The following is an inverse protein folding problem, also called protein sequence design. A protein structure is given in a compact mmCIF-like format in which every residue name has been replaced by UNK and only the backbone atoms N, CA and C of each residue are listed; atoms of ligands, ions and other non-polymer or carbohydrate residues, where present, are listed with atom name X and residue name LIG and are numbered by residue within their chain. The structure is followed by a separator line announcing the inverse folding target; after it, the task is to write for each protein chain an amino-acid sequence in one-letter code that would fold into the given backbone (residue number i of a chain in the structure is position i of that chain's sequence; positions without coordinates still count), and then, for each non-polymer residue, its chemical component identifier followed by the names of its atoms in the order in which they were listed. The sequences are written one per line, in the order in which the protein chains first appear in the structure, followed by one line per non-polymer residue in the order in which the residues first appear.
data_IF_849461947022
#
_entry.id   IF_849461947022
#
_cell.length_a   1.000
_cell.length_b   1.000
_cell.length_c   1.000
_cell.angle_alpha   90.00
_cell.angle_beta   90.00
_cell.angle_gamma   90.00
#
_symmetry.space_group_name_H-M   'P 1'
#
loop_
_entity.id
_entity.type
_entity.pdbx_description
1 polymer ?
#
# COMPACT_ATOMS: atom_id res chain seq x y z
N UNK A 1 -19.34 -14.15 10.49
CA UNK A 1 -20.07 -13.52 9.66
C UNK A 1 -20.29 -11.45 9.75
N UNK A 2 -19.62 -11.16 8.83
CA UNK A 2 -19.39 -9.50 8.90
C UNK A 2 -20.30 -9.18 8.37
N UNK A 3 -20.92 -8.48 8.77
CA UNK A 3 -22.39 -7.19 8.38
C UNK A 3 -21.40 -6.25 7.29
N UNK A 4 -22.24 -6.16 5.86
CA UNK A 4 -21.89 -5.07 5.08
C UNK A 4 -21.99 -3.95 5.93
N UNK A 5 -21.02 -3.46 6.31
CA UNK A 5 -21.03 -1.76 6.81
C UNK A 5 -21.55 -0.96 4.67
N UNK A 6 -22.23 0.04 4.86
CA UNK A 6 -23.21 0.73 4.00
C UNK A 6 -21.31 0.53 2.93
N UNK A 7 -21.54 0.25 1.31
CA UNK A 7 -20.33 0.39 0.45
C UNK A 7 -20.33 1.65 0.25
N UNK A 8 -18.93 2.15 0.61
CA UNK A 8 -17.80 3.82 0.04
C UNK A 8 -18.75 4.45 -1.16
N UNK A 9 -18.97 5.52 -1.23
CA UNK A 9 -19.17 5.64 -2.43
C UNK A 9 -18.13 5.55 -3.86
N UNK A 10 -18.44 6.15 -4.72
CA UNK A 10 -17.59 6.75 -5.60
C UNK A 10 -17.07 8.15 -5.50
N UNK A 11 -17.54 8.87 -5.09
CA UNK A 11 -17.30 10.01 -3.84
C UNK A 11 -15.84 10.50 -3.39
N UNK A 12 -16.46 9.53 -2.48
CA UNK A 12 -15.45 9.17 -1.12
C UNK A 12 -14.46 8.36 -1.80
N UNK A 13 -14.34 7.23 -2.61
CA UNK A 13 -13.17 6.51 -2.86
C UNK A 13 -12.39 7.51 -3.61
N UNK A 14 -12.51 8.21 -4.60
CA UNK A 14 -12.20 9.51 -5.61
C UNK A 14 -11.40 10.27 -4.29
N UNK A 15 -11.88 11.04 -3.65
CA UNK A 15 -11.45 12.04 -2.59
C UNK A 15 -10.09 11.44 -1.90
N UNK A 16 -10.47 10.03 -1.34
CA UNK A 16 -9.40 9.14 -0.84
C UNK A 16 -8.12 8.64 -1.97
N UNK A 17 -8.52 8.32 -3.10
CA UNK A 17 -7.46 7.71 -4.17
C UNK A 17 -6.76 9.08 -4.25
N UNK A 18 -7.41 10.31 -4.76
CA UNK A 18 -6.91 11.43 -5.35
C UNK A 18 -5.70 12.31 -4.16
N UNK A 19 -5.76 11.88 -2.69
CA UNK A 19 -5.14 12.13 -1.84
C UNK A 19 -3.71 11.02 -1.69
N UNK A 20 -4.04 9.72 -1.77
CA UNK A 20 -2.83 8.75 -2.12
C UNK A 20 -2.02 9.16 -2.96
N UNK A 21 -2.75 9.22 -4.21
CA UNK A 21 -2.48 9.73 -5.57
C UNK A 21 -1.41 10.83 -5.59
N UNK A 22 -1.76 12.12 -5.01
CA UNK A 22 -1.07 12.96 -4.89
C UNK A 22 0.05 12.90 -3.97
N UNK A 23 -0.09 12.34 -3.23
CA UNK A 23 1.27 11.82 -2.04
C UNK A 23 2.42 11.02 -2.64
N UNK A 24 1.56 9.93 -3.35
CA UNK A 24 2.46 8.94 -4.40
C UNK A 24 3.15 9.98 -5.00
N UNK A 25 2.95 11.00 -5.94
CA UNK A 25 3.14 11.90 -7.18
C UNK A 25 4.44 12.93 -6.39
N UNK A 26 4.04 13.24 -5.28
CA UNK A 26 4.88 14.11 -4.46
C UNK A 26 5.96 13.40 -3.48
N UNK A 27 6.07 12.28 -3.44
CA UNK A 27 6.94 11.43 -3.16
C UNK A 27 8.03 11.34 -4.42
N UNK A 28 7.30 10.47 -5.12
CA UNK A 28 7.89 10.20 -6.10
C UNK A 28 8.78 11.19 -7.19
N UNK A 29 8.41 12.50 -7.14
CA UNK A 29 9.17 13.68 -7.69
C UNK A 29 10.60 13.96 -7.29
N UNK A 30 10.28 13.69 -5.96
CA UNK A 30 11.79 14.25 -5.11
C UNK A 30 12.68 13.03 -5.22
N UNK A 31 12.43 11.90 -5.79
CA UNK A 31 13.24 10.57 -5.81
C UNK A 31 13.39 10.15 -7.08
N UNK A 32 13.02 11.41 -8.11
CA UNK A 32 13.13 10.67 -9.44
C UNK A 32 12.18 9.12 -9.66
N UNK A 33 11.17 9.20 -9.02
CA UNK A 33 10.93 7.95 -9.55
C UNK A 33 9.39 7.85 -10.76
N UNK A 34 9.24 7.31 -11.60
CA UNK A 34 7.90 7.14 -12.73
C UNK A 34 6.78 6.40 -12.25
N UNK A 35 5.98 7.13 -12.57
CA UNK A 35 4.78 6.74 -12.73
C UNK A 35 4.53 5.36 -13.66
N UNK A 36 3.82 4.38 -13.63
CA UNK A 36 4.20 2.93 -14.17
C UNK A 36 5.40 2.51 -14.37
N UNK A 37 6.54 2.68 -14.04
CA UNK A 37 8.05 2.31 -14.37
C UNK A 37 8.36 1.83 -12.42
N UNK A 38 8.21 3.00 -11.65
CA UNK A 38 8.43 2.68 -10.24
C UNK A 38 7.31 2.09 -9.26
N UNK A 39 6.09 2.73 -10.21
CA UNK A 39 5.09 2.26 -9.05
C UNK A 39 3.62 3.02 -9.95
N UNK A 40 2.64 2.17 -9.23
CA UNK A 40 1.28 2.53 -10.15
C UNK A 40 -0.19 2.80 -8.59
N UNK A 41 -0.62 3.85 -9.18
CA UNK A 41 -2.40 4.00 -7.62
C UNK A 41 -2.93 3.45 -8.63
N UNK A 42 -3.48 2.06 -8.56
CA UNK A 42 -4.64 1.20 -8.83
C UNK A 42 -6.12 2.15 -9.01
N UNK A 43 -6.71 2.45 -10.25
CA UNK A 43 -8.10 3.23 -10.03
C UNK A 43 -9.49 2.67 -10.12
N UNK A 44 -9.20 1.06 -9.95
CA UNK A 44 -10.94 0.23 -9.81
C UNK A 44 -11.28 0.38 -8.36
N UNK A 45 -12.60 1.35 -8.48
CA UNK A 45 -13.67 1.09 -7.69
C UNK A 45 -14.11 -0.02 -7.44
N UNK A 46 -13.81 -0.88 -6.64
CA UNK A 46 -15.03 -1.94 -6.41
C UNK A 46 -15.71 -1.67 -5.20
N UNK A 47 -16.18 -0.92 -4.91
CA UNK A 47 -17.08 -0.47 -3.29
C UNK A 47 -16.51 -0.61 -1.58
N UNK A 48 -15.42 -0.87 -2.04
CA UNK A 48 -14.35 -1.05 -0.68
C UNK A 48 -13.68 0.25 -0.29
N UNK A 49 -13.51 0.46 1.05
CA UNK A 49 -12.11 1.33 1.54
C UNK A 49 -11.34 1.13 1.92
N UNK A 50 -11.04 1.17 0.56
CA UNK A 50 -9.43 0.68 0.07
C UNK A 50 -8.41 1.22 -1.12
N UNK A 51 -7.85 1.95 -1.03
CA UNK A 51 -6.80 2.31 -2.01
C UNK A 51 -5.69 1.04 -2.36
N UNK A 52 -5.64 0.85 -3.92
CA UNK A 52 -4.39 -0.32 -4.27
C UNK A 52 -3.22 0.93 -4.62
N UNK A 53 -1.84 0.32 -4.65
CA UNK A 53 -0.64 0.50 -4.67
C UNK A 53 0.07 -0.72 -4.76
N UNK A 54 0.86 -0.26 -6.49
CA UNK A 54 1.46 -1.48 -6.95
C UNK A 54 3.01 -0.48 -6.56
N UNK A 55 3.97 -1.76 -5.76
CA UNK A 55 5.16 -1.32 -5.93
C UNK A 55 6.08 -2.07 -7.16
N UNK A 56 6.81 -1.50 -7.73
CA UNK A 56 7.25 -2.12 -9.54
C UNK A 56 8.78 -1.88 -8.84
N UNK A 57 8.93 -1.09 -8.50
CA UNK A 57 10.62 -0.83 -7.38
C UNK A 57 10.94 -0.91 -6.49
N UNK A 58 11.36 -1.03 -5.64
CA UNK A 58 11.13 -1.82 -4.31
C UNK A 58 11.93 -0.52 -3.50
N UNK A 59 12.77 0.62 -4.30
CA UNK A 59 13.70 1.65 -3.74
C UNK A 59 12.23 2.57 -3.45
N UNK A 60 11.07 2.76 -4.09
CA UNK A 60 10.06 3.49 -3.70
C UNK A 60 9.61 2.89 -2.11
N UNK A 61 9.45 1.64 -1.88
CA UNK A 61 9.08 1.47 -0.42
C UNK A 61 9.67 1.58 0.69
N UNK A 62 9.20 2.36 1.52
CA UNK A 62 10.45 3.28 2.39
C UNK A 62 9.80 3.82 3.95
N UNK A 63 10.41 3.67 4.65
CA UNK A 63 9.28 3.93 6.62
C UNK A 63 8.74 5.21 6.10
N UNK A 64 9.70 6.11 5.42
CA UNK A 64 9.18 7.35 5.43
C UNK A 64 7.65 7.44 4.37
N UNK A 65 7.45 6.83 3.14
CA UNK A 65 6.94 6.79 2.19
C UNK A 65 5.44 6.42 2.92
N UNK A 66 5.59 5.22 3.39
CA UNK A 66 4.81 4.00 4.80
C UNK A 66 4.29 5.30 5.34
N UNK A 67 4.83 5.80 6.58
CA UNK A 67 4.57 7.11 7.66
C UNK A 67 3.53 8.13 6.89
N UNK A 68 3.97 8.70 5.82
CA UNK A 68 3.22 9.81 5.28
C UNK A 68 1.51 9.30 4.68
N UNK A 69 1.84 7.62 3.88
CA UNK A 69 0.62 7.42 3.48
C UNK A 69 -0.54 6.95 4.64
N UNK A 70 0.06 6.32 6.15
CA UNK A 70 -0.60 6.47 7.31
C UNK A 70 -1.10 7.32 7.78
N UNK A 71 -0.45 8.71 7.55
CA UNK A 71 -1.43 9.86 7.72
C UNK A 71 -2.54 10.39 7.01
N UNK A 72 -2.61 9.98 6.04
CA UNK A 72 -3.87 9.93 5.18
C UNK A 72 -5.01 8.99 5.53
N UNK A 73 -4.73 7.69 6.01
CA UNK A 73 -5.51 6.77 6.83
C UNK A 73 -6.41 7.26 7.46
N UNK A 74 -5.10 7.94 8.61
CA UNK A 74 -5.55 8.25 10.29
C UNK A 74 -6.89 9.50 10.28
N UNK A 75 -6.59 9.93 9.11
CA UNK A 75 -7.86 10.85 9.33
C UNK A 75 -9.72 10.13 8.74
N UNK A 76 -9.56 9.24 8.38
CA UNK A 76 -10.37 8.45 7.70
C UNK A 76 -10.36 6.85 8.45
N UNK A 77 -11.04 6.82 9.80
CA UNK A 77 -10.81 5.09 10.34
C UNK A 77 -11.99 4.19 9.07
N UNK A 78 -12.01 3.40 9.56
CA UNK A 78 -12.25 2.15 8.69
C UNK A 78 -11.14 1.94 6.72
N UNK A 79 -10.47 3.39 6.57
CA UNK A 79 -9.99 3.20 5.30
C UNK A 79 -8.42 2.36 5.74
N UNK A 80 -8.13 1.82 4.54
CA UNK A 80 -6.70 1.07 4.62
C UNK A 80 -6.31 1.53 2.89
N UNK A 81 -4.76 1.57 2.77
CA UNK A 81 -3.88 1.49 1.82
C UNK A 81 -3.28 -0.17 1.61
N UNK A 82 -3.72 -0.98 0.25
CA UNK A 82 -3.01 -1.78 0.41
C UNK A 82 -1.90 -1.33 -0.38
N UNK A 83 -0.81 -1.79 0.00
CA UNK A 83 0.68 -1.62 -0.84
C UNK A 83 0.67 -2.92 -1.11
N UNK A 84 1.18 -3.47 -2.63
CA UNK A 84 1.64 -4.34 -3.09
C UNK A 84 2.76 -4.39 -3.87
N UNK A 85 3.67 -5.57 -3.44
CA UNK A 85 4.97 -5.25 -4.16
C UNK A 85 4.76 -6.59 -5.50
N UNK A 86 4.73 -6.36 -6.90
CA UNK A 86 4.67 -7.02 -7.77
C UNK A 86 6.15 -5.93 -9.00
N UNK A 87 7.26 -6.55 -9.22
CA UNK A 87 8.13 -6.37 -9.65
C UNK A 87 8.05 -7.34 -10.99
N UNK A 88 8.07 -6.75 -12.01
CA UNK A 88 7.86 -7.22 -13.35
C UNK A 88 8.73 -8.61 -13.38
N UNK A 89 9.84 -8.48 -13.17
CA UNK A 89 10.66 -9.79 -13.11
C UNK A 89 10.25 -10.73 -12.68
N UNK A 90 9.39 -10.97 -11.46
CA UNK A 90 9.47 -11.46 -10.96
C UNK A 90 7.38 -12.02 -10.37
N UNK A 91 6.95 -11.38 -11.50
CA UNK A 91 5.36 -11.97 -11.73
C UNK A 91 5.17 -13.38 -12.30
N UNK A 92 4.70 -13.66 -10.78
CA UNK A 92 3.99 -15.27 -10.93
C UNK A 92 5.02 -16.17 -10.40
N UNK A 93 5.95 -15.54 -9.64
CA UNK A 93 7.26 -16.28 -8.70
C UNK A 93 7.04 -16.15 -7.26
N UNK A 94 6.76 -14.33 -7.42
CA UNK A 94 6.66 -14.08 -5.72
C UNK A 94 5.05 -14.84 -5.18
N UNK A 95 5.19 -14.87 -4.03
CA UNK A 95 3.73 -15.13 -3.68
C UNK A 95 3.07 -13.63 -3.66
N UNK A 96 1.84 -13.24 -3.35
CA UNK A 96 1.41 -11.86 -2.93
C UNK A 96 2.02 -11.48 -1.74
N UNK A 97 2.46 -10.35 -1.63
CA UNK A 97 3.08 -9.84 -0.52
C UNK A 97 2.87 -8.41 -0.51
N UNK A 98 3.01 -7.57 0.71
CA UNK A 98 3.15 -6.36 0.80
C UNK A 98 3.11 -5.76 2.23
N UNK A 99 2.14 -4.48 1.58
CA UNK A 99 1.45 -3.94 3.56
C UNK A 99 0.53 -3.63 3.33
N UNK A 100 -0.12 -3.97 4.44
CA UNK A 100 -1.35 -2.86 4.97
C UNK A 100 -1.56 -2.13 5.76
N UNK A 101 -2.16 -0.35 5.41
CA UNK A 101 -1.85 0.65 5.92
C UNK A 101 -2.84 0.87 6.84
N UNK A 102 -3.13 1.05 7.94
CA UNK A 102 -4.37 1.00 8.78
C UNK A 102 -3.93 2.57 9.56
N UNK A 103 -5.18 3.17 10.03
CA UNK A 103 -5.25 4.25 10.35
C UNK A 103 -3.88 4.37 12.15
N UNK A 104 -4.69 2.73 12.74
CA UNK A 104 -3.66 2.53 14.08
C UNK A 104 -2.61 1.49 13.67
N UNK A 105 -2.68 0.75 12.74
CA UNK A 105 -1.65 -0.12 12.64
C UNK A 105 -1.29 -0.04 10.78
N UNK A 106 0.37 -0.81 11.16
CA UNK A 106 0.47 -1.53 9.42
C UNK A 106 0.70 -3.17 9.91
N UNK A 107 0.20 -3.93 8.76
CA UNK A 107 0.23 -5.48 8.81
C UNK A 107 1.13 -5.39 7.57
N UNK A 108 2.14 -5.81 8.00
CA UNK A 108 3.69 -6.26 7.46
C UNK A 108 3.68 -7.48 6.66
N UNK A 109 3.34 -7.98 5.55
CA UNK A 109 2.91 -9.49 5.05
C UNK A 109 4.11 -9.68 4.03
N UNK A 110 5.28 -9.03 3.85
CA UNK A 110 6.53 -8.77 2.98
C UNK A 110 7.01 -10.24 3.57
N UNK A 111 7.14 -11.34 2.84
CA UNK A 111 8.02 -12.19 2.98
C UNK A 111 9.81 -12.26 2.52
N UNK A 112 10.15 -11.88 3.82
CA UNK A 112 11.68 -11.35 3.88
C UNK A 112 12.65 -12.47 2.67
N UNK A 113 12.13 -13.80 2.60
CA UNK A 113 13.10 -14.64 1.96
C UNK A 113 12.91 -14.30 0.31
N UNK A 114 11.71 -13.89 0.07
CA UNK A 114 11.85 -13.26 -1.56
C UNK A 114 12.49 -12.36 -1.71
N UNK A 115 12.22 -11.42 -0.69
CA UNK A 115 13.40 -10.28 -1.20
C UNK A 115 15.11 -10.07 -1.21
N UNK A 116 15.40 -9.15 -2.23
CA UNK A 116 16.74 -9.02 -2.06
C UNK A 116 17.71 -8.86 -0.63
N UNK A 117 18.96 -9.07 -0.87
CA UNK A 117 19.22 -9.01 0.64
C UNK A 117 19.37 -7.26 1.05
N UNK A 118 19.36 -6.38 0.28
CA UNK A 118 19.61 -5.10 0.77
C UNK A 118 17.64 -4.86 1.37
N UNK A 119 16.87 -5.29 1.05
CA UNK A 119 15.60 -4.99 1.06
C UNK A 119 15.06 -6.40 2.54
N UNK A 120 16.15 -7.31 3.18
CA UNK A 120 14.90 -8.43 3.69
C UNK A 120 14.91 -7.12 5.13
N UNK A 121 15.69 -6.36 5.44
CA UNK A 121 15.66 -5.61 6.75
C UNK A 121 14.69 -4.82 6.47
N UNK A 122 14.32 -4.15 5.78
CA UNK A 122 12.87 -3.31 5.88
C UNK A 122 11.76 -3.57 6.70
N UNK A 123 12.11 -2.14 7.98
CA UNK A 123 10.84 -1.96 8.51
C UNK A 123 10.20 -1.24 9.11
N UNK A 124 8.85 -0.59 9.21
CA UNK A 124 8.39 0.32 9.07
C UNK A 124 7.64 0.20 10.65
N UNK A 125 7.64 1.35 11.24
CA UNK A 125 7.16 2.17 12.46
C UNK A 125 5.63 1.91 12.70
N UNK A 126 5.45 0.87 14.17
CA UNK A 126 4.58 0.21 14.63
C UNK A 126 3.88 -0.88 13.70
N UNK A 127 4.10 -0.88 12.48
CA UNK A 127 4.20 -2.73 12.15
C UNK A 127 3.87 -3.98 12.52
N UNK A 128 3.07 -4.69 12.72
CA UNK A 128 3.28 -6.18 13.30
C UNK A 128 2.89 -7.26 12.25
N UNK A 129 3.86 -8.72 12.16
CA UNK A 129 3.87 -9.44 11.18
C UNK A 129 2.23 -9.73 10.66
N UNK A 130 1.48 -9.79 9.57
CA UNK A 130 0.22 -10.01 9.27
C UNK A 130 -0.08 -11.47 9.58
N UNK A 131 -1.31 -12.23 9.39
CA UNK A 131 -1.76 -13.12 9.75
C UNK A 131 -2.89 -13.60 9.04
N UNK A 132 -2.95 -15.25 8.83
CA UNK A 132 -4.45 -15.46 7.55
C UNK A 132 -5.36 -14.94 8.08
N UNK A 133 -5.42 -14.63 9.23
CA UNK A 133 -7.23 -13.51 9.42
C UNK A 133 -7.21 -12.64 9.12
N UNK A 134 -5.93 -12.00 8.83
CA UNK A 134 -5.83 -10.95 8.42
C UNK A 134 -6.45 -10.45 6.51
N UNK A 135 -6.48 -11.13 6.01
CA UNK A 135 -6.47 -11.71 4.49
C UNK A 135 -8.44 -11.68 4.01
#
# INVERSE_FOLDING_TARGET
MATPLRGVTFEEYEEVWYKVYQCMQRYAKKKNFVLYIDYDVYEPFNGWSQVLIDILNLEVLTARLVAKLRRLVKRRPGWEIMVGVALDEHLGEWPAMGLRIRADEVIDDLQRSYLPPKYRSLAFIDARPGTPDDW
#
